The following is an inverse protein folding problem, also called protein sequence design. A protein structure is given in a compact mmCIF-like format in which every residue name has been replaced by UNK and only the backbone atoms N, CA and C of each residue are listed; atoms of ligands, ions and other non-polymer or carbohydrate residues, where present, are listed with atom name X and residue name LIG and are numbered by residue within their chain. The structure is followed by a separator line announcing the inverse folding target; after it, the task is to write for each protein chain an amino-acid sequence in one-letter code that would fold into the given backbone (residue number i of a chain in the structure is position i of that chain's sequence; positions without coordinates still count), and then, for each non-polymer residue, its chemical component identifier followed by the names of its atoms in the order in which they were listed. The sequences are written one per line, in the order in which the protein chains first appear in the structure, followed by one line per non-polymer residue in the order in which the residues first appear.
data_IF_916141300438
#
_entry.id   IF_916141300438
#
_cell.length_a   1.000
_cell.length_b   1.000
_cell.length_c   1.000
_cell.angle_alpha   90.00
_cell.angle_beta   90.00
_cell.angle_gamma   90.00
#
_symmetry.space_group_name_H-M   'P 1'
#
loop_
_entity.id
_entity.type
_entity.pdbx_description
1 polymer ?
#
# COMPACT_ATOMS: atom_id res chain seq x y z
N UNK A 1 38.58 -9.02 -2.75
CA UNK A 1 38.59 -8.01 -1.87
C UNK A 1 37.47 -7.49 -1.76
N UNK A 2 37.05 -6.73 -2.64
CA UNK A 2 35.69 -6.04 -2.68
C UNK A 2 34.03 -6.89 -2.55
N UNK A 3 34.60 -7.76 -3.48
CA UNK A 3 33.73 -8.62 -3.55
C UNK A 3 33.57 -10.09 -2.68
N UNK A 4 34.47 -10.21 -2.26
CA UNK A 4 34.38 -10.56 -0.86
C UNK A 4 33.66 -10.49 0.38
N UNK A 5 33.50 -9.04 0.51
CA UNK A 5 33.24 -8.37 1.14
C UNK A 5 31.38 -8.33 1.31
N UNK A 6 30.99 -8.86 -0.03
CA UNK A 6 29.56 -8.54 -0.32
C UNK A 6 29.18 -7.33 -1.06
N UNK A 7 30.28 -6.16 -2.05
CA UNK A 7 29.68 -5.47 -2.49
C UNK A 7 29.80 -6.08 -4.03
N UNK A 8 28.77 -5.88 -4.91
CA UNK A 8 28.61 -6.41 -6.20
C UNK A 8 29.16 -5.28 -7.42
N UNK A 9 29.59 -5.79 -8.42
CA UNK A 9 30.22 -4.92 -9.63
C UNK A 9 29.14 -4.73 -10.47
N UNK A 10 28.74 -3.54 -11.15
CA UNK A 10 27.97 -2.90 -12.33
C UNK A 10 28.85 -2.78 -13.89
N UNK A 11 28.39 -3.28 -14.93
CA UNK A 11 29.16 -2.97 -15.91
C UNK A 11 28.41 -1.90 -16.76
N UNK A 12 28.67 -0.89 -16.83
CA UNK A 12 28.06 0.02 -17.41
C UNK A 12 27.80 0.50 -18.75
N UNK A 13 27.38 0.80 -19.77
CA UNK A 13 27.68 0.33 -21.51
C UNK A 13 27.70 2.00 -21.69
N UNK A 14 28.51 2.43 -23.05
CA UNK A 14 28.25 4.24 -22.88
C UNK A 14 28.52 3.92 -24.28
N UNK A 15 28.10 5.38 -25.05
CA UNK A 15 29.06 5.76 -26.23
C UNK A 15 29.70 6.76 -26.79
N UNK A 16 30.84 6.33 -27.27
CA UNK A 16 32.21 6.99 -27.31
C UNK A 16 32.40 6.94 -29.01
N UNK A 17 32.68 7.87 -29.53
CA UNK A 17 32.69 8.22 -30.74
C UNK A 17 31.75 6.98 -31.54
N UNK A 18 31.00 6.51 -30.96
CA UNK A 18 29.71 5.64 -32.37
C UNK A 18 30.29 4.10 -32.04
N UNK A 19 31.02 4.05 -31.15
CA UNK A 19 31.51 2.63 -30.50
C UNK A 19 30.94 2.11 -28.75
N UNK A 20 30.19 1.27 -28.72
CA UNK A 20 29.72 0.84 -27.61
C UNK A 20 30.69 0.43 -26.73
N UNK A 21 31.19 1.06 -25.56
CA UNK A 21 32.46 0.57 -24.92
C UNK A 21 31.74 0.27 -23.57
N UNK A 22 32.46 -0.54 -22.99
CA UNK A 22 31.69 -0.77 -20.98
C UNK A 22 33.11 -0.71 -20.46
N UNK A 23 32.64 0.14 -19.10
CA UNK A 23 33.12 -0.03 -18.15
C UNK A 23 32.51 -0.79 -16.82
N UNK A 24 33.25 -0.86 -16.17
CA UNK A 24 33.06 -1.86 -14.45
C UNK A 24 33.16 -1.00 -13.56
N UNK A 25 32.22 -0.63 -12.65
CA UNK A 25 31.90 0.23 -11.80
C UNK A 25 31.75 -0.64 -11.03
N UNK A 26 32.02 -0.08 -9.49
CA UNK A 26 31.74 -1.03 -7.58
C UNK A 26 30.86 0.29 -7.51
N UNK A 27 29.77 0.63 -7.51
CA UNK A 27 29.12 1.25 -7.16
C UNK A 27 28.57 0.92 -5.58
N UNK A 28 29.37 1.18 -4.19
CA UNK A 28 28.98 1.01 -3.19
C UNK A 28 29.93 1.77 -2.23
N UNK A 29 29.58 1.56 -1.14
CA UNK A 29 30.03 1.77 -0.08
C UNK A 29 30.30 0.97 1.27
N UNK A 30 31.47 0.94 1.93
CA UNK A 30 31.94 0.16 3.14
C UNK A 30 31.53 1.35 4.58
N UNK A 31 30.34 0.73 5.25
CA UNK A 31 30.49 1.68 6.45
C UNK A 31 31.05 0.52 7.76
N UNK A 32 32.34 1.06 8.53
CA UNK A 32 32.78 0.59 9.68
C UNK A 32 31.98 1.59 10.96
N UNK A 33 31.41 1.15 11.82
CA UNK A 33 31.57 1.61 12.77
C UNK A 33 31.39 0.75 14.09
N UNK A 34 32.28 0.93 15.37
CA UNK A 34 32.98 0.18 15.90
C UNK A 34 33.31 -1.04 16.11
N UNK A 35 33.48 -1.41 14.69
CA UNK A 35 34.74 -2.67 14.37
C UNK A 35 34.01 -3.43 13.99
N UNK A 36 32.56 -3.01 13.19
CA UNK A 36 32.10 -4.08 11.95
C UNK A 36 31.93 -3.50 10.84
N UNK A 37 32.30 -4.09 9.64
CA UNK A 37 31.78 -3.56 8.86
C UNK A 37 30.75 -3.73 7.91
N UNK A 38 30.12 -3.15 7.41
CA UNK A 38 28.62 -2.94 6.53
C UNK A 38 28.74 -3.14 4.83
N UNK A 39 28.50 -3.87 4.40
CA UNK A 39 28.67 -2.65 2.57
C UNK A 39 27.22 -2.43 2.19
N UNK A 40 27.37 -1.33 1.99
CA UNK A 40 26.21 -0.55 1.16
C UNK A 40 26.30 -0.71 -0.15
N UNK A 41 25.28 -1.27 -0.70
CA UNK A 41 25.33 -1.38 -2.45
C UNK A 41 24.01 -0.63 -2.82
N UNK A 42 24.77 0.78 -3.81
CA UNK A 42 24.11 1.69 -4.23
C UNK A 42 22.67 1.61 -5.91
N UNK A 43 23.33 0.37 -6.59
CA UNK A 43 22.58 -0.05 -7.60
C UNK A 43 21.93 -1.32 -7.04
N UNK A 44 20.58 -1.56 -8.13
CA UNK A 44 19.84 -2.74 -8.09
C UNK A 44 20.72 -3.38 -8.79
N UNK A 45 20.33 -4.82 -9.68
CA UNK A 45 21.12 -5.41 -10.70
C UNK A 45 19.70 -5.28 -11.83
N UNK A 46 19.83 -4.15 -12.68
CA UNK A 46 19.66 -4.15 -14.03
C UNK A 46 19.83 -2.57 -14.25
N UNK A 47 20.74 -2.13 -15.26
CA UNK A 47 20.74 -0.69 -15.82
C UNK A 47 20.37 -0.78 -17.34
N UNK A 48 19.45 -0.60 -17.83
CA UNK A 48 19.32 -0.41 -19.63
C UNK A 48 19.57 0.90 -19.43
N UNK A 49 20.35 1.86 -20.19
CA UNK A 49 20.78 3.35 -20.87
C UNK A 49 20.26 4.07 -19.33
N UNK A 50 21.59 5.18 -20.02
CA UNK A 50 21.55 5.80 -19.07
C UNK A 50 20.65 7.69 -19.76
N UNK A 51 19.65 7.68 -19.29
CA UNK A 51 18.46 8.99 -19.24
C UNK A 51 18.89 9.64 -17.94
N UNK A 52 18.57 10.97 -18.18
CA UNK A 52 18.71 12.20 -17.64
C UNK A 52 18.02 11.91 -16.17
N UNK A 53 16.09 11.31 -16.20
CA UNK A 53 15.80 11.10 -15.11
C UNK A 53 16.12 9.96 -14.43
N UNK A 54 17.45 8.95 -15.14
CA UNK A 54 17.92 7.65 -14.49
C UNK A 54 18.16 8.01 -13.62
N UNK A 55 19.32 9.27 -13.86
CA UNK A 55 20.65 9.79 -13.07
C UNK A 55 19.91 10.09 -12.25
N UNK A 56 18.59 10.95 -11.69
CA UNK A 56 18.24 11.34 -10.67
C UNK A 56 17.64 10.20 -9.55
N UNK A 57 16.78 9.45 -10.45
CA UNK A 57 16.34 8.24 -9.44
C UNK A 57 17.50 7.08 -8.92
N UNK A 58 18.84 7.07 -9.80
CA UNK A 58 19.86 6.67 -9.01
C UNK A 58 20.50 7.37 -8.02
N UNK A 59 20.71 8.71 -7.56
CA UNK A 59 20.84 9.47 -6.63
C UNK A 59 19.88 9.42 -5.57
N UNK A 60 18.93 9.05 -5.45
CA UNK A 60 17.92 9.30 -4.10
C UNK A 60 17.82 7.72 -3.94
N UNK A 61 17.75 6.83 -4.61
CA UNK A 61 18.21 5.65 -4.26
C UNK A 61 19.58 5.07 -4.03
N UNK A 62 20.59 6.11 -3.84
CA UNK A 62 22.00 5.51 -3.50
C UNK A 62 21.95 6.76 -2.19
N UNK A 63 21.19 8.02 -1.84
CA UNK A 63 21.43 8.50 -0.39
C UNK A 63 20.30 7.23 0.29
N UNK A 64 19.24 6.97 -0.27
CA UNK A 64 18.69 6.18 0.82
C UNK A 64 19.69 4.57 1.28
N UNK A 65 20.18 4.29 0.70
CA UNK A 65 20.94 2.95 0.76
C UNK A 65 21.88 3.22 1.76
N UNK A 66 23.03 4.72 1.53
CA UNK A 66 23.51 5.04 2.45
C UNK A 66 23.19 5.47 4.10
N UNK A 67 22.18 6.18 3.51
CA UNK A 67 20.93 6.23 5.26
C UNK A 67 20.68 5.33 5.68
N UNK A 68 20.31 4.01 5.53
CA UNK A 68 19.65 2.68 5.79
C UNK A 68 21.33 2.06 6.14
N UNK A 69 22.07 1.67 5.45
CA UNK A 69 23.31 1.16 5.91
C UNK A 69 24.18 1.95 7.20
N UNK A 70 23.96 3.22 7.23
CA UNK A 70 24.68 4.21 8.64
C UNK A 70 23.44 3.70 9.49
N UNK A 71 22.58 3.98 9.62
CA UNK A 71 21.26 3.24 10.70
C UNK A 71 21.75 1.65 10.77
N UNK A 72 21.55 0.73 9.82
CA UNK A 72 22.03 -0.72 10.46
C UNK A 72 23.53 -0.57 11.14
N UNK A 73 24.31 0.50 10.84
CA UNK A 73 25.28 -0.02 11.83
C UNK A 73 25.69 1.05 12.75
N UNK A 74 24.64 2.12 13.10
CA UNK A 74 24.65 2.63 14.47
C UNK A 74 23.07 2.60 15.42
N UNK A 75 22.36 2.22 15.06
CA UNK A 75 20.79 1.22 16.09
C UNK A 75 21.52 0.56 16.67
N UNK A 76 20.89 0.81 18.39
CA UNK A 76 21.71 0.13 19.31
C UNK A 76 20.84 -1.19 19.71
N UNK A 77 19.92 -1.05 19.33
CA UNK A 77 19.03 -2.01 19.38
C UNK A 77 17.80 -2.82 18.67
N UNK A 78 17.81 -3.74 18.07
CA UNK A 78 16.74 -4.32 17.06
C UNK A 78 15.17 -4.04 17.92
N UNK A 79 14.48 -3.09 16.84
CA UNK A 79 12.81 -2.70 17.60
C UNK A 79 11.97 -4.03 17.67
N UNK A 80 11.04 -4.63 18.43
CA UNK A 80 10.37 -5.77 18.57
C UNK A 80 9.20 -5.25 18.08
N UNK A 81 8.23 -6.49 17.48
CA UNK A 81 7.16 -6.49 16.43
C UNK A 81 6.49 -7.68 17.04
N UNK A 82 5.68 -7.46 17.73
CA UNK A 82 4.30 -8.63 17.51
C UNK A 82 3.82 -9.00 16.47
N UNK A 83 3.37 -9.96 16.15
CA UNK A 83 2.46 -10.28 15.76
C UNK A 83 1.32 -11.07 16.05
N UNK A 84 0.24 -10.57 16.09
CA UNK A 84 -1.28 -11.32 17.03
C UNK A 84 -1.28 -12.64 16.25
N UNK A 85 -2.02 -13.59 16.90
CA UNK A 85 -2.92 -14.83 16.69
C UNK A 85 -3.65 -14.93 17.59
N UNK A 86 -4.64 -16.35 17.38
CA UNK A 86 -5.81 -16.10 18.51
C UNK A 86 -7.49 -15.93 18.07
N UNK A 87 -6.84 -15.00 17.26
CA UNK A 87 -8.95 -15.02 16.71
C UNK A 87 -8.51 -14.67 15.20
N UNK A 88 -8.26 -15.65 14.57
CA UNK A 88 -7.88 -15.92 13.24
C UNK A 88 -7.30 -15.25 12.22
N UNK A 89 -6.38 -14.43 12.48
CA UNK A 89 -5.37 -13.65 11.72
C UNK A 89 -4.94 -14.64 10.62
N UNK A 90 -4.08 -13.99 9.96
CA UNK A 90 -3.49 -14.77 8.68
C UNK A 90 -2.09 -15.60 9.67
N UNK A 91 -2.43 -17.06 8.65
CA UNK A 91 -1.47 -18.18 9.07
C UNK A 91 -0.13 -18.13 8.76
N UNK A 92 1.08 -18.24 9.67
CA UNK A 92 2.35 -18.12 9.30
C UNK A 92 2.50 -17.99 7.82
N UNK A 93 2.53 -18.91 6.47
CA UNK A 93 2.89 -19.39 5.49
C UNK A 93 2.40 -18.05 5.18
N UNK A 94 1.07 -17.31 4.92
CA UNK A 94 0.41 -16.34 4.13
C UNK A 94 1.02 -15.07 4.46
N UNK A 95 1.72 -14.66 5.30
CA UNK A 95 2.52 -13.48 5.44
C UNK A 95 4.38 -13.57 5.30
N UNK A 96 4.73 -14.66 5.19
CA UNK A 96 6.20 -15.47 5.11
C UNK A 96 7.01 -14.26 4.55
N UNK A 97 6.77 -13.80 3.22
CA UNK A 97 7.40 -12.96 2.64
C UNK A 97 7.57 -11.35 3.61
N UNK A 98 6.71 -11.00 4.06
CA UNK A 98 6.84 -9.85 4.90
C UNK A 98 7.34 -10.10 6.09
N UNK A 99 7.40 -11.08 6.78
CA UNK A 99 8.00 -11.23 8.12
C UNK A 99 9.43 -11.46 7.56
N UNK A 100 9.73 -12.42 6.73
CA UNK A 100 11.26 -12.74 6.67
C UNK A 100 12.21 -11.19 6.30
N UNK A 101 10.83 -10.55 5.95
CA UNK A 101 11.94 -9.52 5.35
C UNK A 101 11.93 -8.37 6.99
N UNK A 102 10.80 -8.28 7.60
CA UNK A 102 10.80 -7.93 8.67
C UNK A 102 12.29 -8.69 10.12
N UNK A 103 12.63 -9.29 9.78
CA UNK A 103 13.41 -10.29 10.73
C UNK A 103 14.68 -9.93 10.31
N UNK A 104 15.00 -9.59 9.05
CA UNK A 104 16.09 -9.00 8.96
C UNK A 104 17.09 -8.06 9.80
N UNK A 105 15.70 -7.09 10.16
CA UNK A 105 16.86 -5.45 11.10
C UNK A 105 15.77 -5.80 12.14
N UNK A 106 14.63 -6.40 12.99
CA UNK A 106 13.74 -6.65 13.78
C UNK A 106 13.87 -7.62 14.13
N UNK A 107 13.10 -7.90 15.99
CA UNK A 107 13.22 -8.96 16.50
C UNK A 107 11.57 -9.10 16.43
N UNK A 108 11.26 -10.22 15.19
CA UNK A 108 9.78 -10.41 15.31
C UNK A 108 9.49 -12.02 15.93
N UNK A 109 8.09 -11.62 17.05
CA UNK A 109 7.71 -12.34 17.53
C UNK A 109 6.03 -12.63 17.55
N UNK A 110 5.74 -14.02 17.48
CA UNK A 110 3.87 -14.20 17.54
C UNK A 110 3.82 -14.27 18.53
N UNK A 111 2.37 -13.58 19.36
CA UNK A 111 1.55 -13.99 20.57
C UNK A 111 0.25 -13.60 20.50
N UNK A 112 0.14 -14.77 21.73
CA UNK A 112 -1.33 -14.86 21.77
C UNK A 112 -1.97 -14.20 23.14
N UNK A 113 -2.86 -13.67 23.21
CA UNK A 113 -3.26 -12.83 24.35
C UNK A 113 -3.83 -14.06 25.00
N UNK A 114 -5.07 -14.69 24.54
CA UNK A 114 -5.54 -15.60 25.64
C UNK A 114 -5.72 -14.84 27.24
N UNK A 115 -6.11 -13.61 27.27
CA UNK A 115 -6.78 -12.67 28.34
C UNK A 115 -5.38 -12.81 29.43
N UNK A 116 -4.40 -12.74 29.30
CA UNK A 116 -3.09 -12.73 30.07
C UNK A 116 -2.40 -11.46 29.92
N UNK A 117 -2.52 -10.27 31.04
CA UNK A 117 -2.05 -9.26 30.92
C UNK A 117 -0.73 -9.19 31.05
N UNK A 118 0.15 -10.22 31.10
CA UNK A 118 1.59 -10.04 30.96
C UNK A 118 2.40 -10.51 29.33
N UNK A 119 1.53 -10.67 28.55
CA UNK A 119 1.90 -10.45 27.07
C UNK A 119 2.80 -9.42 26.79
N UNK A 120 1.71 -8.55 26.77
CA UNK A 120 2.30 -7.18 25.07
C UNK A 120 2.73 -6.19 26.21
N UNK A 121 2.66 -6.69 27.77
CA UNK A 121 3.43 -5.79 28.52
C UNK A 121 3.85 -6.17 29.90
N UNK A 122 3.96 -5.61 30.39
CA UNK A 122 5.10 -6.80 32.15
C UNK A 122 5.45 -4.93 32.94
N UNK A 123 4.55 -5.46 34.03
CA UNK A 123 4.17 -4.57 35.31
C UNK A 123 5.75 -4.82 36.15
N UNK A 124 6.48 -3.30 35.90
CA UNK A 124 7.99 -3.48 36.48
C UNK A 124 7.33 -2.99 37.98
N UNK A 125 8.14 -3.81 39.05
CA UNK A 125 8.37 -2.97 40.11
C UNK A 125 8.94 -1.59 40.44
N UNK A 126 7.97 -1.17 41.11
CA UNK A 126 8.68 0.60 41.65
C UNK A 126 7.99 1.20 40.21
N UNK A 127 7.40 1.12 38.95
CA UNK A 127 6.55 1.93 38.26
C UNK A 127 5.30 2.19 37.96
N UNK A 128 4.80 3.46 37.98
CA UNK A 128 3.23 3.42 37.69
C UNK A 128 2.38 2.56 37.02
N UNK A 129 2.95 2.89 35.82
CA UNK A 129 2.70 2.41 34.50
C UNK A 129 3.12 0.91 34.08
N UNK A 130 2.06 -0.18 33.25
CA UNK A 130 3.42 -0.99 32.79
C UNK A 130 3.62 -0.87 31.52
N UNK A 131 5.40 -1.25 31.08
CA UNK A 131 6.17 -1.24 30.49
C UNK A 131 5.99 -2.32 28.93
N UNK A 132 6.18 -1.70 27.95
CA UNK A 132 5.62 -2.11 26.91
C UNK A 132 6.79 -3.07 26.43
N UNK A 133 6.04 -4.65 26.09
CA UNK A 133 7.72 -5.79 25.72
C UNK A 133 7.87 -5.68 24.08
N UNK A 134 6.85 -5.04 23.18
CA UNK A 134 7.17 -4.71 22.07
C UNK A 134 6.67 -3.29 21.57
N UNK A 135 7.16 -2.77 20.82
CA UNK A 135 7.27 -1.67 20.00
C UNK A 135 5.88 -1.25 19.26
N UNK A 136 5.86 -2.50 18.30
CA UNK A 136 4.66 -2.27 17.41
C UNK A 136 4.14 -4.03 17.75
N UNK A 137 2.64 -4.14 17.55
CA UNK A 137 1.31 -4.63 17.47
C UNK A 137 1.23 -4.74 16.07
N UNK A 138 1.14 -6.08 15.25
CA UNK A 138 0.68 -6.27 14.05
C UNK A 138 -0.48 -6.94 13.67
N UNK A 139 -1.61 -6.59 13.91
CA UNK A 139 -3.32 -7.43 13.75
C UNK A 139 -3.47 -7.49 12.33
N UNK A 140 -3.47 -8.93 11.94
CA UNK A 140 -3.68 -9.31 10.47
C UNK A 140 -4.35 -10.11 10.08
N UNK A 141 -6.00 -9.25 9.40
CA UNK A 141 -7.35 -10.38 8.63
C UNK A 141 -7.82 -11.14 10.25
N UNK A 142 -8.09 -10.51 11.16
CA UNK A 142 -8.99 -11.33 12.26
C UNK A 142 -10.05 -12.13 11.89
N UNK A 143 -10.54 -13.16 12.05
CA UNK A 143 -12.28 -13.57 11.57
C UNK A 143 -12.89 -13.76 12.89
N UNK A 144 -12.30 -13.50 13.93
CA UNK A 144 -12.99 -14.07 15.18
C UNK A 144 -13.35 -13.17 16.27
N UNK A 145 -14.20 -13.02 16.89
CA UNK A 145 -14.61 -12.44 17.82
C UNK A 145 -13.31 -11.84 19.17
N UNK A 146 -12.79 -10.51 19.52
CA UNK A 146 -12.02 -10.35 20.26
C UNK A 146 -12.69 -10.80 21.58
N UNK A 147 -12.11 -11.23 22.61
CA UNK A 147 -12.97 -11.45 24.14
C UNK A 147 -12.67 -9.90 25.09
N UNK A 148 -13.66 -9.58 25.74
CA UNK A 148 -13.37 -7.89 26.19
C UNK A 148 -12.26 -8.23 27.13
N UNK A 149 -11.54 -9.54 27.63
CA UNK A 149 -9.80 -9.24 28.23
C UNK A 149 -9.03 -9.04 27.44
N UNK A 150 -9.31 -9.54 25.94
CA UNK A 150 -8.27 -9.23 25.24
C UNK A 150 -8.24 -7.77 24.46
N UNK A 151 -9.38 -6.99 24.27
CA UNK A 151 -9.86 -5.90 24.09
C UNK A 151 -9.38 -5.08 25.32
N UNK A 152 -8.97 -5.38 26.19
CA UNK A 152 -8.73 -4.67 27.19
C UNK A 152 -7.00 -4.46 27.11
N UNK A 153 -6.49 -5.74 27.00
CA UNK A 153 -4.86 -6.20 26.85
C UNK A 153 -4.45 -5.14 25.39
N UNK A 154 -5.45 -5.33 24.80
CA UNK A 154 -5.09 -4.13 22.98
C UNK A 154 -4.67 -2.66 23.77
N UNK A 155 -5.73 -2.43 24.52
CA UNK A 155 -5.93 -1.03 24.68
C UNK A 155 -5.12 -0.29 25.35
N UNK A 156 -4.52 -1.30 26.76
CA UNK A 156 -3.39 -1.24 27.38
C UNK A 156 -2.16 -0.82 27.06
N UNK A 157 -2.09 -1.63 25.94
CA UNK A 157 -0.95 -1.48 25.00
C UNK A 157 -0.74 0.01 24.42
N UNK A 158 -1.94 -0.20 23.73
CA UNK A 158 -1.48 1.21 23.31
C UNK A 158 -1.32 2.23 24.35
N UNK A 159 -2.22 2.74 25.20
CA UNK A 159 -2.20 3.69 26.20
C UNK A 159 -0.70 3.46 26.80
N UNK A 160 0.15 2.65 27.01
CA UNK A 160 1.09 2.63 27.13
C UNK A 160 2.19 3.41 26.56
N UNK A 161 1.85 3.72 25.07
CA UNK A 161 2.66 4.31 24.41
C UNK A 161 3.20 2.95 23.01
N UNK A 162 2.56 1.68 23.15
CA UNK A 162 2.48 0.58 22.22
C UNK A 162 2.04 1.01 21.03
N UNK A 163 2.89 0.65 19.61
CA UNK A 163 1.78 1.41 18.41
C UNK A 163 1.68 -0.13 17.61
N UNK A 164 0.22 0.30 16.86
CA UNK A 164 -0.43 -0.85 16.19
C UNK A 164 -0.96 -0.42 14.60
N UNK A 165 -0.75 -1.47 14.19
CA UNK A 165 -0.78 -2.00 12.58
C UNK A 165 -1.83 -2.79 12.39
N UNK A 166 -3.12 -2.33 12.22
CA UNK A 166 -4.55 -2.77 12.67
C UNK A 166 -4.75 -2.93 10.82
N UNK A 167 -4.61 -4.52 9.75
CA UNK A 167 -5.21 -4.62 8.78
C UNK A 167 -6.61 -5.90 9.24
N UNK A 168 -7.51 -5.05 8.85
CA UNK A 168 -9.08 -5.68 9.09
C UNK A 168 -10.17 -5.78 8.03
N UNK A 169 -11.15 -6.89 7.93
CA UNK A 169 -11.53 -6.92 7.42
C UNK A 169 -13.38 -6.72 7.71
N UNK A 170 -13.71 -6.14 7.22
CA UNK A 170 -15.37 -5.71 7.58
C UNK A 170 -15.91 -6.52 7.18
N UNK A 171 -16.01 -7.00 6.23
CA UNK A 171 -17.07 -7.78 5.52
C UNK A 171 -16.11 -9.43 5.21
N UNK A 172 -16.52 -10.49 5.60
CA UNK A 172 -16.16 -11.57 5.17
C UNK A 172 -16.28 -12.05 3.65
N UNK A 173 -15.35 -12.54 3.07
CA UNK A 173 -15.98 -12.87 1.22
C UNK A 173 -15.14 -13.68 1.17
N UNK A 174 -14.97 -14.90 0.19
CA UNK A 174 -14.34 -15.56 -0.05
C UNK A 174 -14.19 -15.56 -1.65
N UNK A 175 -12.98 -16.07 -2.09
CA UNK A 175 -12.65 -15.88 -3.62
C UNK A 175 -12.78 -17.82 -4.14
N UNK A 176 -12.50 -18.71 -3.49
CA UNK A 176 -12.38 -19.78 -3.91
C UNK A 176 -14.15 -20.10 -4.48
N UNK A 177 -15.14 -19.50 -3.63
CA UNK A 177 -16.60 -19.93 -3.87
C UNK A 177 -16.73 -19.45 -4.93
N UNK A 178 -16.10 -18.37 -5.50
CA UNK A 178 -16.71 -17.64 -6.95
C UNK A 178 -16.22 -18.69 -7.79
N UNK A 179 -14.77 -19.24 -7.90
CA UNK A 179 -14.49 -19.99 -9.02
C UNK A 179 -15.63 -21.21 -9.09
N UNK A 180 -15.85 -21.77 -7.98
CA UNK A 180 -17.09 -23.00 -8.27
C UNK A 180 -18.18 -22.89 -8.49
N UNK A 181 -18.78 -21.59 -7.90
CA UNK A 181 -20.35 -21.25 -8.06
C UNK A 181 -20.88 -20.33 -8.48
N UNK A 182 -19.83 -19.25 -9.76
CA UNK A 182 -20.06 -18.43 -9.68
C UNK A 182 -20.42 -16.71 -9.10
N UNK A 183 -20.70 -16.86 -7.65
CA UNK A 183 -21.02 -16.46 -7.03
C UNK A 183 -20.85 -16.57 -5.58
N UNK A 184 -20.92 -15.46 -4.48
CA UNK A 184 -20.86 -15.50 -3.10
C UNK A 184 -21.45 -14.68 -2.30
N UNK A 185 -21.86 -14.20 -1.11
CA UNK A 185 -22.39 -13.49 -0.44
C UNK A 185 -21.26 -12.84 0.64
N UNK A 186 -21.03 -11.69 0.70
CA UNK A 186 -20.08 -10.78 1.57
C UNK A 186 -20.81 -10.64 2.51
N UNK A 187 -20.41 -11.00 3.86
CA UNK A 187 -21.33 -11.10 5.21
C UNK A 187 -20.20 -10.08 6.05
N UNK A 188 -20.69 -9.44 7.09
CA UNK A 188 -20.43 -8.59 8.27
C UNK A 188 -19.20 -9.36 8.98
N UNK A 189 -18.26 -9.13 9.47
CA UNK A 189 -17.11 -9.77 10.12
C UNK A 189 -17.47 -9.10 11.78
N UNK A 190 -18.07 -10.24 12.57
CA UNK A 190 -18.09 -9.54 13.82
C UNK A 190 -17.29 -10.20 14.61
N UNK A 191 -15.87 -8.96 14.69
CA UNK A 191 -14.42 -9.32 15.21
C UNK A 191 -15.12 -8.50 16.92
N UNK A 192 -15.54 -7.27 17.33
CA UNK A 192 -15.95 -6.81 18.12
C UNK A 192 -14.98 -5.75 18.32
N UNK A 193 -14.27 -5.41 17.73
CA UNK A 193 -13.36 -4.15 17.98
C UNK A 193 -13.75 -2.81 17.09
N UNK A 194 -14.76 -3.06 16.11
CA UNK A 194 -14.90 -1.86 16.00
C UNK A 194 -15.67 -0.42 16.67
N UNK A 195 -16.60 -0.44 18.02
CA UNK A 195 -16.58 0.64 18.74
C UNK A 195 -15.31 0.46 19.35
N UNK A 196 -14.36 -0.10 19.75
CA UNK A 196 -12.88 0.35 19.89
C UNK A 196 -12.29 1.47 19.14
N UNK A 197 -12.25 0.65 18.08
CA UNK A 197 -11.51 1.59 17.15
C UNK A 197 -12.17 2.99 16.42
N UNK A 198 -13.42 3.19 16.66
CA UNK A 198 -14.48 4.61 16.25
C UNK A 198 -13.85 5.12 17.58
N UNK A 199 -14.06 4.84 19.04
CA UNK A 199 -13.27 5.26 20.00
C UNK A 199 -12.06 6.11 19.67
N UNK A 200 -11.34 5.43 19.13
CA UNK A 200 -10.11 5.79 18.29
C UNK A 200 -9.98 6.84 17.48
N UNK A 201 -10.97 6.80 16.91
CA UNK A 201 -11.29 7.92 15.40
C UNK A 201 -10.94 7.41 13.83
N UNK A 202 -11.54 6.00 14.05
CA UNK A 202 -11.23 5.45 12.68
C UNK A 202 -13.00 4.25 12.51
N UNK A 203 -14.23 4.63 11.78
CA UNK A 203 -15.06 3.76 11.06
C UNK A 203 -15.13 2.81 10.23
N UNK A 204 -15.17 1.39 10.84
CA UNK A 204 -14.80 0.48 9.61
C UNK A 204 -16.04 0.55 9.03
N UNK A 205 -16.44 0.57 7.66
CA UNK A 205 -17.91 0.85 6.98
C UNK A 205 -17.51 -0.92 6.49
N UNK A 206 -19.01 -1.30 7.10
CA UNK A 206 -19.48 -2.85 6.30
C UNK A 206 -20.02 -2.85 4.86
N UNK A 207 -18.94 -2.51 3.78
CA UNK A 207 -19.53 -2.46 2.68
C UNK A 207 -18.46 -3.21 1.67
N UNK A 208 -18.25 -3.08 0.65
CA UNK A 208 -17.49 -3.32 -0.66
C UNK A 208 -17.18 -2.72 -1.25
N UNK A 209 -15.98 -2.11 -1.70
CA UNK A 209 -15.39 -0.77 -2.63
C UNK A 209 -15.32 -1.75 -4.16
N UNK A 210 -15.89 -1.02 -5.34
CA UNK A 210 -15.79 -1.74 -6.35
C UNK A 210 -15.23 -0.03 -6.70
N UNK A 211 -14.46 -0.72 -8.16
CA UNK A 211 -13.49 0.25 -8.62
C UNK A 211 -13.23 0.18 -10.28
N UNK A 212 -13.45 0.56 -11.02
CA UNK A 212 -13.04 0.23 -12.73
C UNK A 212 -11.55 0.72 -12.49
N UNK A 213 -10.84 1.13 -11.98
CA UNK A 213 -9.06 1.22 -11.59
C UNK A 213 -8.85 -0.06 -10.51
N UNK A 214 -8.74 -1.47 -11.16
CA UNK A 214 -8.54 -2.70 -10.41
C UNK A 214 -7.64 -3.59 -11.09
N UNK A 215 -7.60 -4.80 -10.61
CA UNK A 215 -6.49 -6.02 -10.83
C UNK A 215 -7.13 -6.55 -11.95
N UNK A 216 -6.86 -7.37 -12.52
CA UNK A 216 -7.83 -8.32 -13.52
C UNK A 216 -7.81 -9.44 -12.91
N UNK A 217 -8.80 -10.37 -13.26
CA UNK A 217 -9.09 -12.05 -12.88
C UNK A 217 -9.15 -12.68 -14.17
N UNK A 218 -8.93 -13.93 -14.58
CA UNK A 218 -8.51 -14.96 -15.60
C UNK A 218 -10.17 -15.58 -14.84
N UNK A 219 -11.32 -15.64 -15.74
CA UNK A 219 -12.20 -15.79 -15.71
C UNK A 219 -12.91 -16.68 -17.01
N UNK A 220 -13.03 -18.11 -16.75
CA UNK A 220 -13.95 -19.05 -18.17
C UNK A 220 -15.26 -18.52 -18.48
N UNK A 221 -14.81 -17.69 -20.00
CA UNK A 221 -15.78 -16.91 -20.75
C UNK A 221 -16.46 -17.97 -21.43
N UNK A 222 -17.20 -19.29 -20.88
CA UNK A 222 -17.85 -20.03 -21.89
C UNK A 222 -17.40 -21.18 -22.72
N UNK A 223 -17.56 -21.87 -23.03
CA UNK A 223 -17.61 -22.83 -24.73
C UNK A 223 -16.76 -22.39 -25.47
N UNK A 224 -16.20 -22.72 -25.89
CA UNK A 224 -15.05 -22.42 -27.04
C UNK A 224 -14.83 -24.25 -27.47
N UNK A 225 -16.24 -24.59 -28.22
CA UNK A 225 -16.40 -26.03 -28.89
C UNK A 225 -16.18 -27.02 -27.55
N UNK A 226 -15.08 -27.80 -27.46
CA UNK A 226 -14.99 -28.86 -26.63
C UNK A 226 -13.72 -28.35 -25.35
N UNK A 227 -13.37 -26.86 -25.77
CA UNK A 227 -12.16 -26.23 -24.60
C UNK A 227 -12.84 -25.03 -23.66
N UNK A 228 -12.71 -24.83 -22.66
CA UNK A 228 -13.00 -23.40 -21.68
C UNK A 228 -12.04 -22.64 -22.23
N UNK A 229 -12.84 -21.13 -22.45
CA UNK A 229 -12.21 -20.26 -23.01
C UNK A 229 -11.87 -19.21 -21.93
N UNK A 230 -10.45 -19.26 -21.22
CA UNK A 230 -10.29 -18.72 -20.21
C UNK A 230 -10.11 -17.46 -20.53
N UNK A 231 -10.69 -16.26 -20.22
CA UNK A 231 -10.45 -14.77 -20.30
C UNK A 231 -9.92 -13.76 -19.59
N UNK A 232 -9.05 -12.36 -19.76
CA UNK A 232 -8.67 -11.78 -18.33
C UNK A 232 -9.57 -10.38 -18.53
N UNK A 233 -10.56 -10.43 -17.57
CA UNK A 233 -11.16 -9.58 -17.29
C UNK A 233 -11.09 -8.39 -15.76
N UNK A 234 -11.50 -7.38 -15.97
CA UNK A 234 -11.19 -5.99 -14.81
C UNK A 234 -11.86 -6.92 -13.87
N UNK A 235 -11.06 -7.02 -12.71
CA UNK A 235 -11.98 -7.59 -11.15
C UNK A 235 -12.28 -6.23 -10.53
N UNK A 236 -13.25 -5.38 -10.72
CA UNK A 236 -13.85 -4.78 -10.10
C UNK A 236 -13.64 -4.51 -8.60
N UNK A 237 -13.95 -5.77 -7.75
CA UNK A 237 -13.46 -6.18 -6.35
C UNK A 237 -12.15 -6.14 -5.76
N UNK A 238 -11.09 -5.79 -6.70
CA UNK A 238 -10.10 -5.92 -6.51
C UNK A 238 -9.27 -4.18 -6.88
N UNK A 239 -9.70 -3.20 -5.77
CA UNK A 239 -9.10 -2.08 -6.74
C UNK A 239 -7.64 -2.12 -6.42
N UNK A 240 -7.07 -1.18 -7.13
CA UNK A 240 -5.92 -0.56 -7.27
C UNK A 240 -5.67 0.86 -6.62
N UNK A 241 -5.74 0.94 -5.40
CA UNK A 241 -5.29 2.23 -4.64
C UNK A 241 -4.34 2.76 -5.14
N UNK A 242 -3.82 4.22 -5.00
CA UNK A 242 -3.08 5.22 -5.41
C UNK A 242 -2.78 5.96 -3.86
N UNK A 243 -1.79 6.65 -3.73
CA UNK A 243 -1.43 7.32 -2.44
C UNK A 243 -2.24 8.69 -2.26
N UNK A 244 -3.38 8.97 -1.19
CA UNK A 244 -4.23 10.20 -1.17
C UNK A 244 -3.61 11.64 -0.63
N UNK A 245 -3.58 12.90 -1.33
CA UNK A 245 -3.41 13.86 -1.03
C UNK A 245 -1.34 14.23 -1.20
N UNK A 246 -1.25 14.83 -0.57
CA UNK A 246 0.36 15.43 -0.74
C UNK A 246 1.29 14.27 0.17
N UNK A 247 2.03 13.30 -0.24
CA UNK A 247 3.61 13.51 0.20
C UNK A 247 3.24 12.77 1.58
N UNK A 248 3.01 11.85 1.74
CA UNK A 248 3.00 11.08 3.07
C UNK A 248 4.37 10.62 3.04
N UNK A 249 5.05 10.43 4.10
CA UNK A 249 6.42 9.46 3.92
C UNK A 249 6.18 8.18 3.86
N UNK A 250 4.85 7.50 4.54
CA UNK A 250 4.51 6.12 4.14
C UNK A 250 4.11 5.88 2.76
N UNK A 251 3.48 6.90 1.79
CA UNK A 251 3.10 6.40 0.55
C UNK A 251 3.88 6.83 -0.56
N UNK A 252 5.21 7.73 0.37
CA UNK A 252 5.68 8.55 -0.95
C UNK A 252 6.58 7.56 -2.06
N UNK A 253 6.44 7.34 -3.14
CA UNK A 253 6.84 7.15 -4.59
C UNK A 253 6.68 5.45 -4.11
N UNK A 254 5.15 5.19 -4.07
CA UNK A 254 4.95 3.78 -4.24
C UNK A 254 3.61 3.93 -5.99
N UNK A 255 4.03 2.69 -6.31
CA UNK A 255 3.19 2.06 -7.21
C UNK A 255 1.81 1.79 -6.78
N UNK A 256 1.08 1.53 -7.48
CA UNK A 256 -0.27 1.42 -6.91
C UNK A 256 -0.56 -0.30 -5.67
N UNK A 257 -1.39 0.38 -4.99
CA UNK A 257 -1.44 -0.96 -3.52
C UNK A 257 -2.59 -1.84 -4.05
N UNK A 258 -2.73 -3.43 -4.23
CA UNK A 258 -3.69 -4.05 -4.54
C UNK A 258 -4.23 -4.19 -3.79
N UNK A 259 -5.88 -4.30 -3.45
CA UNK A 259 -6.60 -4.90 -2.39
C UNK A 259 -7.38 -6.30 -3.03
N UNK A 260 -8.03 -6.56 -2.20
CA UNK A 260 -8.95 -8.16 -2.23
C UNK A 260 -10.01 -7.63 -1.39
N UNK A 261 -11.41 -7.93 -2.24
CA UNK A 261 -12.57 -7.33 -1.25
C UNK A 261 -12.56 -5.66 -0.23
N UNK A 262 -11.48 -5.24 -0.45
CA UNK A 262 -11.61 -3.93 0.53
C UNK A 262 -12.97 -3.16 1.06
N UNK A 263 -13.13 -2.81 1.55
CA UNK A 263 -14.23 -1.53 2.61
C UNK A 263 -13.51 -0.45 2.43
N UNK A 264 -14.33 0.91 2.67
CA UNK A 264 -14.11 1.84 3.21
C UNK A 264 -13.94 2.27 4.97
N UNK A 265 -13.47 3.20 5.39
CA UNK A 265 -13.58 3.67 6.51
C UNK A 265 -13.43 5.19 6.08
N UNK A 266 -14.34 5.85 7.66
CA UNK A 266 -14.03 7.28 7.27
C UNK A 266 -13.42 7.59 9.22
N UNK A 267 -12.90 8.95 8.79
CA UNK A 267 -12.16 9.23 10.12
C UNK A 267 -13.18 9.86 10.73
N UNK A 268 -13.41 9.74 12.51
CA UNK A 268 -14.03 10.56 13.12
C UNK A 268 -12.84 11.69 14.41
N UNK A 269 -13.42 12.53 14.17
CA UNK A 269 -12.99 13.49 15.10
C UNK A 269 -13.54 13.43 16.53
N UNK A 270 -13.43 11.96 17.53
CA UNK A 270 -13.77 11.93 19.01
C UNK A 270 -12.67 12.37 19.71
N UNK A 271 -11.83 13.27 19.28
CA UNK A 271 -10.78 13.19 20.48
C UNK A 271 -9.49 14.64 19.73
N UNK A 272 -9.50 16.12 20.05
CA UNK A 272 -8.67 16.79 19.43
C UNK A 272 -7.36 16.78 20.24
N UNK A 273 -7.16 15.54 20.53
CA UNK A 273 -5.16 15.49 21.00
C UNK A 273 -4.85 14.41 20.17
N UNK A 274 -5.80 13.63 18.76
CA UNK A 274 -5.47 13.14 17.64
C UNK A 274 -5.88 13.93 16.19
N UNK A 275 -4.59 13.64 15.57
CA UNK A 275 -4.56 13.76 14.31
C UNK A 275 -4.58 12.57 13.57
N UNK A 276 -5.71 12.87 12.20
CA UNK A 276 -5.90 11.27 11.33
C UNK A 276 -5.73 12.04 9.97
N UNK A 277 -4.62 11.27 9.03
CA UNK A 277 -4.33 10.99 7.93
C UNK A 277 -5.03 10.31 7.12
N UNK A 278 -5.77 10.37 5.91
CA UNK A 278 -5.68 8.98 5.14
C UNK A 278 -4.71 8.89 4.15
N UNK A 279 -4.30 7.99 3.81
CA UNK A 279 -2.87 7.25 3.63
C UNK A 279 -3.23 6.66 2.07
N UNK A 280 -4.60 5.96 1.92
CA UNK A 280 -5.00 5.48 0.66
C UNK A 280 -6.25 5.59 0.43
N UNK A 281 -6.69 5.41 -1.04
CA UNK A 281 -8.11 5.70 -1.29
C UNK A 281 -8.63 5.43 -2.70
N UNK A 282 -9.38 4.97 -2.80
CA UNK A 282 -10.09 4.27 -3.96
C UNK A 282 -9.76 5.43 -5.02
N UNK A 283 -10.41 5.54 -6.69
CA UNK A 283 -10.34 6.33 -7.54
C UNK A 283 -11.59 7.18 -6.80
N UNK A 284 -12.16 8.46 -8.08
CA UNK A 284 -12.66 8.62 -8.07
C UNK A 284 -14.37 8.52 -8.39
N UNK A 285 -13.92 7.35 -9.39
CA UNK A 285 -15.20 6.40 -10.18
C UNK A 285 -15.97 5.73 -9.03
N UNK A 286 -15.23 5.54 -7.57
CA UNK A 286 -15.40 4.33 -7.15
C UNK A 286 -17.00 4.03 -6.95
N UNK A 287 -17.69 3.12 -6.08
CA UNK A 287 -19.03 2.46 -5.82
C UNK A 287 -18.92 1.88 -4.70
N UNK A 288 -19.64 2.34 -3.80
CA UNK A 288 -19.42 1.28 -2.17
C UNK A 288 -20.83 0.25 -2.78
N UNK A 289 -20.94 -1.03 -2.26
CA UNK A 289 -22.17 -1.92 -2.13
C UNK A 289 -22.09 -2.54 -0.55
N UNK A 290 -23.21 -2.08 0.09
CA UNK A 290 -23.47 -2.47 1.56
C UNK A 290 -23.22 -3.95 2.01
N UNK A 291 -23.30 -4.49 2.77
CA UNK A 291 -23.69 -6.04 3.54
C UNK A 291 -24.77 -5.92 3.43
N UNK A 292 -25.88 -7.39 3.35
CA UNK A 292 -25.20 -8.41 2.54
C UNK A 292 -24.48 -8.11 1.56
N UNK A 293 -23.68 -8.07 0.62
CA UNK A 293 -22.58 -8.36 -0.80
C UNK A 293 -22.73 -9.36 -1.60
N UNK A 294 -23.72 -9.65 -3.00
CA UNK A 294 -23.43 -10.19 -3.79
C UNK A 294 -22.45 -9.78 -4.37
N UNK A 295 -21.69 -10.69 -4.38
CA UNK A 295 -20.02 -11.16 -5.32
C UNK A 295 -20.67 -12.07 -6.44
N UNK A 296 -20.60 -11.21 -7.71
CA UNK A 296 -20.82 -12.22 -8.83
C UNK A 296 -19.84 -11.73 -9.75
N UNK A 297 -19.29 -12.94 -10.46
CA UNK A 297 -18.43 -13.20 -11.75
C UNK A 297 -18.84 -12.26 -13.13
N UNK A 298 -20.20 -11.79 -12.92
CA UNK A 298 -21.10 -11.13 -13.81
C UNK A 298 -20.76 -9.64 -13.29
N UNK A 299 -20.13 -9.58 -12.34
CA UNK A 299 -19.81 -8.20 -12.02
C UNK A 299 -18.60 -7.18 -13.31
N UNK A 300 -17.81 -8.30 -13.92
CA UNK A 300 -17.16 -7.86 -15.58
C UNK A 300 -17.65 -7.35 -16.50
N UNK A 301 -19.11 -7.78 -16.74
CA UNK A 301 -20.03 -7.41 -17.59
C UNK A 301 -20.76 -5.92 -17.13
N UNK A 302 -20.81 -5.51 -16.23
CA UNK A 302 -20.95 -3.97 -16.12
C UNK A 302 -20.47 -3.42 -17.34
N UNK A 303 -21.28 -2.16 -17.66
CA UNK A 303 -21.37 -0.96 -18.88
C UNK A 303 -20.31 -0.31 -17.83
N UNK A 304 -19.27 0.07 -18.92
CA UNK A 304 -18.59 1.37 -18.10
C UNK A 304 -19.16 2.34 -17.92
N UNK A 305 -20.48 3.01 -18.36
CA UNK A 305 -21.28 4.19 -17.92
C UNK A 305 -21.81 3.53 -16.28
N UNK A 306 -21.70 2.44 -16.29
CA UNK A 306 -22.16 2.45 -14.52
C UNK A 306 -21.31 2.84 -13.52
N UNK A 307 -20.33 3.62 -13.59
CA UNK A 307 -19.12 4.52 -13.21
C UNK A 307 -19.22 5.88 -13.48
N UNK A 308 -20.52 6.32 -14.20
CA UNK A 308 -20.22 7.51 -14.69
C UNK A 308 -21.01 8.38 -13.54
N UNK A 309 -21.91 7.66 -12.55
CA UNK A 309 -22.82 8.32 -11.73
C UNK A 309 -22.97 7.98 -10.39
N UNK A 310 -23.46 8.37 -9.25
CA UNK A 310 -23.55 7.66 -8.43
C UNK A 310 -22.34 6.96 -7.51
N UNK A 311 -21.04 7.68 -7.39
CA UNK A 311 -20.26 7.27 -7.06
C UNK A 311 -19.46 7.21 -5.81
N UNK A 312 -18.95 6.63 -4.89
CA UNK A 312 -18.77 7.07 -3.64
C UNK A 312 -17.00 6.86 -3.83
N UNK A 313 -17.04 8.66 -4.15
CA UNK A 313 -15.13 8.73 -4.59
C UNK A 313 -14.47 9.58 -3.73
N UNK A 314 -13.14 8.83 -4.12
CA UNK A 314 -12.02 8.89 -2.90
C UNK A 314 -12.52 8.27 -1.49
N UNK A 315 -13.05 7.09 -1.58
CA UNK A 315 -13.16 6.53 -0.11
C UNK A 315 -12.05 5.99 0.13
N UNK A 316 -11.81 6.34 1.63
CA UNK A 316 -10.11 6.19 2.13
C UNK A 316 -10.31 4.53 2.29
N UNK A 317 -9.24 3.71 2.29
CA UNK A 317 -8.98 2.54 2.62
C UNK A 317 -8.02 2.74 3.68
N UNK A 318 -7.01 3.42 4.05
CA UNK A 318 -6.15 3.45 5.27
C UNK A 318 -6.01 4.70 5.87
N UNK A 319 -5.70 4.37 7.13
CA UNK A 319 -5.55 5.92 7.80
C UNK A 319 -4.49 5.76 8.94
N UNK A 320 -3.67 6.71 9.26
CA UNK A 320 -2.89 7.18 10.11
C UNK A 320 -3.54 8.13 11.14
N UNK A 321 -3.17 7.51 12.58
CA UNK A 321 -3.86 8.13 13.67
C UNK A 321 -2.75 8.84 14.83
N UNK A 322 -2.47 9.62 15.10
CA UNK A 322 -0.95 9.83 15.75
C UNK A 322 -1.59 10.93 16.70
N UNK A 323 -1.23 10.71 18.26
CA UNK A 323 -1.36 11.51 18.81
C UNK A 323 -1.38 10.88 20.28
N UNK A 324 -2.00 11.56 21.56
CA UNK A 324 -2.84 11.17 22.72
C UNK A 324 -3.92 10.72 23.13
N UNK A 325 -4.44 9.27 22.93
CA UNK A 325 -5.34 8.19 22.98
C UNK A 325 -6.30 8.60 23.98
N UNK A 326 -7.37 8.57 24.79
CA UNK A 326 -7.97 8.39 25.44
C UNK A 326 -8.32 6.82 25.40
N UNK A 327 -8.71 5.76 26.43
CA UNK A 327 -8.92 4.35 26.82
C UNK A 327 -10.43 4.28 26.44
N UNK A 328 -10.76 3.27 25.67
CA UNK A 328 -12.11 3.17 25.63
C UNK A 328 -12.87 2.04 26.96
N UNK A 329 -11.99 1.91 27.48
CA UNK A 329 -12.51 1.40 28.98
C UNK A 329 -12.32 2.50 29.70
N UNK A 330 -12.05 3.94 29.47
CA UNK A 330 -11.87 4.93 30.59
C UNK A 330 -13.19 5.16 31.43
N UNK A 331 -14.18 4.64 30.98
CA UNK A 331 -15.71 4.86 31.71
C UNK A 331 -16.22 3.19 32.44
N UNK A 332 -16.35 2.44 31.35
CA UNK A 332 -16.64 1.09 31.43
C UNK A 332 -15.87 0.11 32.49
N UNK A 333 -14.80 0.41 32.86
CA UNK A 333 -13.84 -0.42 33.54
C UNK A 333 -14.35 -0.55 35.23
N UNK A 334 -14.33 -1.42 35.88
CA UNK A 334 -15.08 -1.71 37.34
C UNK A 334 -13.13 -1.16 37.92
N UNK A 335 -14.11 -0.29 39.35
CA UNK A 335 -13.17 0.39 40.06
C UNK A 335 -11.72 -0.41 40.50
N UNK A 336 -12.18 -1.56 41.12
CA UNK A 336 -11.44 -2.40 41.35
C UNK A 336 -10.43 -2.68 40.62
N UNK A 337 -10.64 -2.43 38.78
CA UNK A 337 -9.35 -2.77 38.02
C UNK A 337 -8.86 -1.68 37.95
N UNK A 338 -9.28 -0.58 38.01
CA UNK A 338 -8.49 0.52 37.55
C UNK A 338 -7.70 1.35 39.24
N UNK A 339 -8.28 0.64 40.20
CA UNK A 339 -7.31 1.28 40.97
C UNK A 339 -6.30 0.16 41.54
N UNK A 340 -6.61 -1.17 40.56
CA UNK A 340 -5.25 -2.37 40.79
C UNK A 340 -3.57 -1.50 40.45
N UNK A 341 -3.08 -1.61 41.36
CA UNK A 341 -1.46 -1.81 40.86
C UNK A 341 -0.93 -2.53 40.12
N UNK A 342 -1.71 -3.91 39.94
CA UNK A 342 -1.07 -5.00 39.66
C UNK A 342 -1.60 -4.43 38.15
N UNK A 343 -2.43 -4.52 37.66
CA UNK A 343 -3.09 -4.09 36.55
C UNK A 343 -2.69 -2.60 35.97
N UNK A 344 -2.58 -1.45 37.23
CA UNK A 344 -1.83 -0.57 36.18
C UNK A 344 -2.69 0.15 35.03
N UNK A 345 -3.89 0.84 35.06
CA UNK A 345 -4.50 0.64 34.51
C UNK A 345 -4.15 2.30 33.93
N UNK A 346 -4.46 2.68 32.36
CA UNK A 346 -3.85 4.41 32.28
C UNK A 346 -5.10 4.63 31.22
N UNK A 347 -5.69 5.45 31.50
CA UNK A 347 -6.72 6.31 30.94
C UNK A 347 -5.98 6.96 29.67
N UNK A 348 -5.17 7.87 29.60
CA UNK A 348 -4.87 8.62 28.32
C UNK A 348 -3.10 8.23 28.08
N UNK A 349 -2.73 7.99 26.87
CA UNK A 349 -1.51 7.35 26.65
C UNK A 349 -0.77 8.39 26.37
N UNK A 350 0.88 7.64 26.38
CA UNK A 350 1.77 8.08 25.80
C UNK A 350 1.79 8.41 24.52
N UNK A 351 2.26 9.83 23.56
CA UNK A 351 2.46 9.94 22.28
C UNK A 351 2.65 8.70 21.61
N UNK A 352 1.50 8.42 20.88
CA UNK A 352 1.72 7.07 20.66
C UNK A 352 1.27 7.26 18.76
N UNK A 353 0.86 6.34 17.68
CA UNK A 353 0.45 6.37 16.65
C UNK A 353 -0.08 4.88 16.31
N UNK A 354 -0.90 4.70 15.61
CA UNK A 354 -1.70 3.38 14.64
C UNK A 354 -2.32 3.64 12.91
N UNK A 355 -2.14 2.79 12.54
CA UNK A 355 -2.58 2.24 11.24
C UNK A 355 -3.64 1.36 11.00
N UNK A 356 -4.40 2.35 10.58
CA UNK A 356 -5.86 1.25 10.11
C UNK A 356 -5.98 0.82 8.29
N UNK A 357 -5.83 -0.10 8.14
CA UNK A 357 -5.98 -0.57 6.72
C UNK A 357 -7.31 -1.49 6.62
N UNK A 358 -8.67 -1.26 6.04
CA UNK A 358 -9.59 -1.62 5.99
C UNK A 358 -9.68 -3.18 4.97
N UNK A 359 -8.87 -3.88 4.96
CA UNK A 359 -8.25 -4.88 4.17
C UNK A 359 -7.20 -5.54 4.42
N UNK A 360 -7.44 -7.18 5.18
CA UNK A 360 -6.06 -7.50 5.51
C UNK A 360 -5.07 -8.15 4.41
N UNK A 361 -5.99 -9.09 3.48
CA UNK A 361 -5.75 -9.66 2.05
C UNK A 361 -4.52 -8.85 2.04
N UNK A 362 -4.35 -7.41 2.15
CA UNK A 362 -2.94 -6.49 1.58
C UNK A 362 -1.65 -7.09 2.00
N UNK A 363 -1.66 -7.88 2.99
CA UNK A 363 -0.55 -8.25 3.52
C UNK A 363 -0.49 -9.89 3.48
N UNK A 364 -1.45 -10.87 2.54
CA UNK A 364 -1.59 -11.77 2.47
C UNK A 364 -0.40 -11.98 0.48
N UNK A 365 0.78 -12.77 0.89
CA UNK A 365 1.22 -13.93 -0.23
C UNK A 365 0.65 -14.52 -0.83
N UNK A 366 0.90 -14.44 -2.04
CA UNK A 366 0.47 -15.98 -2.99
C UNK A 366 1.56 -17.02 -2.82
N UNK A 367 0.79 -18.63 -3.58
CA UNK A 367 1.76 -19.48 -3.20
C UNK A 367 1.76 -19.93 -4.68
N UNK A 368 2.56 -20.33 -5.37
CA UNK A 368 3.02 -21.12 -6.87
C UNK A 368 2.49 -22.47 -6.19
N UNK A 369 1.80 -23.21 -7.70
CA UNK A 369 1.37 -24.78 -7.51
C UNK A 369 2.22 -25.94 -7.09
N UNK A 370 3.70 -25.31 -6.87
CA UNK A 370 5.07 -26.04 -6.44
C UNK A 370 4.65 -26.10 -5.15
N UNK A 371 4.39 -25.07 -4.20
CA UNK A 371 3.86 -24.45 -2.69
C UNK A 371 5.09 -23.24 -2.75
N UNK A 372 5.87 -22.95 -3.30
CA UNK A 372 6.88 -21.48 -3.07
C UNK A 372 6.36 -21.04 -2.74
N UNK A 373 6.25 -20.17 -2.29
CA UNK A 373 6.05 -18.37 -1.80
C UNK A 373 6.37 -17.55 -2.40
N UNK A 374 5.51 -16.86 -3.28
CA UNK A 374 6.02 -15.83 -3.85
C UNK A 374 5.93 -14.08 -3.21
N UNK A 375 6.68 -13.42 -3.93
CA UNK A 375 6.77 -11.94 -3.13
C UNK A 375 5.34 -11.58 -2.91
N UNK A 376 5.19 -10.45 -2.24
CA UNK A 376 3.95 -10.02 -1.58
C UNK A 376 3.49 -9.09 -2.69
N UNK A 377 1.83 -8.81 -3.22
CA UNK A 377 1.85 -8.18 -3.86
C UNK A 377 2.17 -8.73 -5.57
N UNK A 378 2.80 -10.00 -5.75
CA UNK A 378 2.87 -10.53 -6.91
C UNK A 378 1.23 -10.78 -7.65
N UNK A 379 1.07 -10.87 -8.60
CA UNK A 379 -0.57 -10.72 -9.56
C UNK A 379 0.19 -11.60 -10.55
N UNK A 380 0.04 -12.60 -11.14
CA UNK A 380 0.09 -14.01 -12.34
C UNK A 380 -0.76 -13.25 -13.28
N UNK A 381 -2.17 -13.22 -13.15
CA UNK A 381 -3.15 -12.25 -14.03
C UNK A 381 -2.70 -10.63 -14.59
N UNK A 382 -1.99 -10.01 -14.04
CA UNK A 382 -1.40 -8.69 -14.14
C UNK A 382 -0.01 -8.99 -14.78
N UNK A 383 -0.08 -9.67 -15.98
CA UNK A 383 1.34 -10.36 -16.50
C UNK A 383 2.82 -9.92 -16.08
N UNK A 384 2.40 -10.35 -14.36
CA UNK A 384 3.73 -10.74 -13.63
C UNK A 384 3.88 -9.32 -13.05
N UNK A 385 3.02 -7.85 -13.03
CA UNK A 385 3.38 -6.95 -11.69
C UNK A 385 3.76 -7.48 -10.69
N UNK A 386 4.45 -6.84 -9.86
CA UNK A 386 4.30 -7.00 -8.43
C UNK A 386 3.82 -5.21 -7.82
N UNK A 387 2.90 -5.32 -7.53
CA UNK A 387 2.52 -4.25 -6.74
C UNK A 387 3.43 -3.71 -5.41
N UNK A 388 3.04 -2.57 -4.84
CA UNK A 388 3.85 -2.21 -3.87
C UNK A 388 3.72 -2.18 -2.51
N UNK A 389 2.68 -3.39 -2.59
CA UNK A 389 2.24 -4.05 -0.98
C UNK A 389 3.21 -3.71 0.38
N UNK A 390 4.14 -4.30 -0.34
CA UNK A 390 5.40 -5.01 0.26
C UNK A 390 5.92 -3.66 0.95
N UNK A 391 6.43 -2.92 0.19
CA UNK A 391 6.44 -1.76 0.47
C UNK A 391 6.31 -0.60 1.05
N UNK A 392 5.00 -0.61 1.08
CA UNK A 392 3.77 0.24 1.59
C UNK A 392 3.82 -0.10 3.21
N UNK A 393 4.05 -1.86 3.62
CA UNK A 393 3.37 -1.96 5.17
C UNK A 393 4.78 -1.89 5.47
N UNK A 394 6.27 -2.21 5.08
CA UNK A 394 7.47 -1.96 5.05
C UNK A 394 7.40 -0.04 6.07
N UNK A 395 7.03 0.79 4.89
CA UNK A 395 7.26 1.62 5.20
C UNK A 395 6.34 2.17 6.28
N UNK A 396 5.41 1.76 6.66
CA UNK A 396 4.59 1.65 7.43
C UNK A 396 4.48 1.49 8.81
N UNK A 397 5.70 0.34 9.05
CA UNK A 397 6.58 -0.44 10.09
C UNK A 397 7.19 0.68 10.42
N UNK A 398 8.33 1.00 9.61
CA UNK A 398 9.14 2.28 10.03
C UNK A 398 8.98 3.29 10.61
N UNK A 399 7.60 3.65 9.83
CA UNK A 399 7.39 5.23 10.08
C UNK A 399 6.43 4.94 11.60
N UNK A 400 6.24 3.94 12.02
CA UNK A 400 5.56 3.48 13.16
C UNK A 400 6.57 3.66 13.96
N UNK A 401 7.53 2.92 13.83
CA UNK A 401 8.69 2.52 14.78
C UNK A 401 9.36 3.66 14.91
N UNK A 402 9.13 4.83 14.10
CA UNK A 402 9.64 6.32 14.57
C UNK A 402 11.09 6.83 13.56
N UNK A 403 11.27 5.83 13.28
CA UNK A 403 12.32 5.46 11.67
C UNK A 403 12.44 6.95 10.94
N UNK A 404 12.35 7.95 11.48
CA UNK A 404 11.66 8.81 10.54
C UNK A 404 12.86 9.41 9.52
N UNK A 405 13.83 9.54 9.86
CA UNK A 405 15.03 9.55 8.42
C UNK A 405 15.12 8.55 7.30
N UNK A 406 14.15 7.50 7.43
CA UNK A 406 14.51 7.37 6.05
C UNK A 406 13.45 7.28 5.05
N UNK A 407 12.64 8.41 5.26
CA UNK A 407 11.55 8.43 4.86
C UNK A 407 11.15 9.56 3.78
N UNK A 408 11.63 10.83 4.32
CA UNK A 408 11.89 11.94 3.86
C UNK A 408 12.94 11.52 2.56
N UNK A 409 13.85 11.07 2.58
CA UNK A 409 15.02 10.88 1.48
C UNK A 409 13.68 10.36 -0.10
N UNK A 410 12.72 9.90 0.39
CA UNK A 410 12.22 8.91 -1.01
C UNK A 410 10.88 10.63 -1.70
N UNK A 411 11.26 11.55 -1.27
CA UNK A 411 9.94 12.44 -1.64
C UNK A 411 10.15 13.24 -2.59
N UNK A 412 10.82 13.18 -3.96
CA UNK A 412 11.16 13.74 -4.63
C UNK A 412 10.53 13.10 -5.95
N UNK A 413 9.30 13.14 -6.23
CA UNK A 413 8.11 12.79 -7.17
C UNK A 413 8.91 12.78 -8.84
N UNK A 414 8.40 11.83 -9.49
CA UNK A 414 7.64 11.91 -11.26
C UNK A 414 5.85 11.99 -10.96
N UNK A 415 5.70 12.58 -10.90
CA UNK A 415 4.22 12.93 -11.03
C UNK A 415 3.42 11.66 -12.74
N UNK A 416 3.15 10.27 -12.41
CA UNK A 416 2.61 9.96 -13.57
C UNK A 416 1.24 9.92 -13.18
N UNK A 417 0.64 10.90 -13.73
CA UNK A 417 -0.78 11.03 -14.63
C UNK A 417 -1.16 9.64 -15.10
N UNK A 418 -1.76 8.71 -14.72
CA UNK A 418 -2.24 7.97 -15.79
C UNK A 418 -3.25 9.04 -16.60
N UNK A 419 -3.64 8.32 -17.89
CA UNK A 419 -4.74 8.74 -18.87
C UNK A 419 -5.84 8.58 -18.69
N UNK A 420 -6.61 9.52 -18.07
CA UNK A 420 -8.75 9.09 -18.53
C UNK A 420 -8.82 8.28 -19.46
N UNK A 421 -9.22 7.28 -19.65
CA UNK A 421 -9.38 6.72 -20.49
C UNK A 421 -10.80 7.05 -21.15
N UNK A 422 -11.49 7.45 -20.31
CA UNK A 422 -13.42 7.66 -20.99
C UNK A 422 -13.31 9.16 -21.67
N UNK A 423 -12.22 9.98 -21.00
CA UNK A 423 -12.23 11.52 -21.35
C UNK A 423 -11.37 11.25 -22.99
N UNK A 424 -10.57 10.81 -22.99
CA UNK A 424 -9.87 10.46 -24.36
C UNK A 424 -10.76 9.98 -24.95
N UNK A 425 -11.17 8.38 -24.74
CA UNK A 425 -12.71 8.68 -26.28
C UNK A 425 -13.84 9.21 -26.11
N UNK A 426 -14.45 10.05 -25.04
CA UNK A 426 -15.23 11.19 -25.36
C UNK A 426 -15.06 12.13 -26.31
N UNK A 427 -13.29 12.57 -25.93
CA UNK A 427 -12.88 13.85 -26.95
C UNK A 427 -12.12 13.28 -27.92
N UNK A 428 -12.33 12.15 -28.10
CA UNK A 428 -11.50 11.18 -29.49
C UNK A 428 -11.62 11.70 -30.76
N UNK A 429 -12.84 12.02 -31.59
CA UNK A 429 -13.15 12.71 -32.31
C UNK A 429 -12.71 14.15 -32.46
N UNK A 430 -13.11 14.98 -31.33
CA UNK A 430 -12.64 16.44 -31.28
C UNK A 430 -11.22 16.29 -32.00
N UNK A 431 -10.19 15.71 -31.35
CA UNK A 431 -8.61 15.53 -31.32
C UNK A 431 -8.41 14.97 -32.82
N UNK A 432 -9.04 14.16 -32.84
CA UNK A 432 -8.47 13.89 -34.45
C UNK A 432 -9.04 14.61 -35.89
N UNK A 433 -10.43 15.34 -35.41
CA UNK A 433 -10.55 16.44 -36.54
C UNK A 433 -9.31 17.75 -36.07
N UNK A 434 -8.78 17.86 -35.01
CA UNK A 434 -7.94 19.05 -35.11
C UNK A 434 -6.29 18.57 -35.30
N UNK A 435 -6.19 17.04 -34.96
CA UNK A 435 -4.68 16.72 -35.67
C UNK A 435 -4.98 16.09 -37.30
N UNK A 436 -5.64 15.89 -37.82
CA UNK A 436 -6.12 15.64 -39.45
C UNK A 436 -6.61 17.05 -40.05
N UNK A 437 -7.47 17.85 -39.65
CA UNK A 437 -7.77 19.30 -40.07
C UNK A 437 -6.77 20.25 -39.91
N UNK A 438 -6.08 20.51 -39.15
CA UNK A 438 -5.04 21.59 -39.17
C UNK A 438 -3.49 21.38 -40.00
N UNK A 439 -3.32 20.05 -40.42
CA UNK A 439 -2.49 20.42 -41.33
C UNK A 439 -2.91 20.40 -42.76
N UNK A 440 -4.43 19.98 -42.72
CA UNK A 440 -4.82 20.16 -44.33
C UNK A 440 -5.19 21.57 -44.29
N UNK A 441 -5.61 22.32 -43.64
CA UNK A 441 -6.19 23.52 -43.23
C UNK A 441 -4.72 24.85 -43.78
N UNK A 442 -3.36 24.24 -43.25
CA UNK A 442 -2.18 24.42 -43.22
C UNK A 442 -2.09 24.58 -45.00
N UNK A 443 -2.33 23.33 -45.44
CA UNK A 443 -1.83 23.53 -46.33
C UNK A 443 -2.09 24.33 -47.76
N UNK A 444 -3.58 23.73 -47.63
CA UNK A 444 -4.47 24.90 -48.32
C UNK A 444 -3.86 26.71 -48.30
N UNK A 445 -4.02 27.34 -47.10
CA UNK A 445 -3.83 28.55 -47.05
C UNK A 445 -2.14 28.63 -47.55
N UNK A 446 -1.48 27.72 -47.36
CA UNK A 446 0.05 27.78 -48.27
C UNK A 446 -0.15 27.82 -49.81
N UNK A 447 -1.06 27.06 -50.34
CA UNK A 447 -2.02 26.98 -51.53
C UNK A 447 -2.16 28.22 -52.07
N UNK A 448 -2.88 28.59 -51.16
CA UNK A 448 -3.77 30.03 -51.64
C UNK A 448 -2.57 30.92 -51.73
N UNK A 449 -2.02 31.54 -50.80
CA UNK A 449 -1.16 32.46 -50.70
C UNK A 449 0.02 32.66 -52.20
N UNK A 450 0.29 30.76 -52.46
CA UNK A 450 1.44 30.73 -53.49
C UNK A 450 0.60 31.16 -55.02
N UNK A 451 -0.35 30.97 -54.62
CA UNK A 451 -1.64 31.18 -55.89
C UNK A 451 -1.68 32.52 -56.17
N UNK A 452 -1.96 33.31 -55.20
CA UNK A 452 -2.28 35.14 -54.85
C UNK A 452 -0.96 35.42 -55.31
N UNK A 453 0.01 35.21 -55.12
CA UNK A 453 1.64 35.58 -55.41
C UNK A 453 1.50 35.30 -56.73
N UNK A 454 1.85 34.05 -57.01
CA UNK A 454 1.80 33.37 -58.77
C UNK A 454 0.93 34.75 -59.54
N UNK A 455 -0.35 35.20 -58.97
CA UNK A 455 -1.00 35.67 -59.59
C UNK A 455 -0.40 37.49 -59.66
N UNK A 456 0.08 37.73 -58.68
CA UNK A 456 0.15 39.18 -58.85
C UNK A 456 2.04 39.59 -59.70
N UNK A 457 2.60 38.40 -59.90
CA UNK A 457 4.20 38.17 -60.29
C UNK A 457 3.71 37.77 -61.83
N UNK A 458 2.72 37.34 -62.08
CA UNK A 458 2.33 36.89 -64.02
C UNK A 458 1.10 37.13 -63.83
N UNK A 459 0.47 38.22 -63.72
CA UNK A 459 -0.40 38.65 -64.75
C UNK A 459 0.36 40.10 -65.47
N UNK A 460 0.24 39.46 -66.42
CA UNK A 460 0.63 40.52 -67.89
C UNK A 460 -0.24 41.16 -68.07
N UNK A 461 -0.60 42.46 -67.81
CA UNK A 461 -1.73 43.51 -68.53
C UNK A 461 -1.23 43.34 -70.01
N UNK A 462 -2.14 42.31 -70.52
CA UNK A 462 -3.05 42.75 -71.82
C UNK A 462 -3.55 44.67 -72.37
N UNK A 463 -2.19 45.13 -72.35
CA UNK A 463 -3.10 46.16 -73.31
C UNK A 463 -1.85 46.82 -74.42
#
# INVERSE_FOLDING_TARGET
ALYERGLQFTRIAFEENGMQSFKTVWPGAMVAYRGEESPIQFFGSEVPQADEAMIQGSINTMEYQLAAGIRKGTSFEPKSIAILEGHGELEDLAMADLVSTLEKDHLVARVELDGRLNVLSEKLEGMKYRSNRYDLLVVAKPDSMFSNKDKVILDQFLMNGGRILWMVDPVLTDLDSIRTANETYGVENNIGLYEQLFDYGVRLNRNLIIDPQCAPIMLDAGPNGNQRQMRLFNWYFAPLAMPFGSGHPITNNLDPIHFDFVSSLDLVDTQPEVTSTVLLASSARAKAYRTPVRVSSSIVDLDPMYFAEGNTANAPFAALLEGTFRSHFAQTLPEALRSSDDFAFRERSAPTAMVVVADGDVARNKFRADGRILPLGYDRNARRVVYDNKEFLLNTVNYLLEEDALISVRSRTIELRSLDNAEVQSRRQAWQFVAVGMPLLLVLLSGGVLLAMRKRTYAVSLN
#
